data_IF_363199680345
#
_entry.id   IF_363199680345
#
_cell.length_a   1.000
_cell.length_b   1.000
_cell.length_c   1.000
_cell.angle_alpha   90.00
_cell.angle_beta   90.00
_cell.angle_gamma   90.00
#
_symmetry.space_group_name_H-M   'P 1'
#
loop_
_entity.id
_entity.type
_entity.pdbx_description
1 polymer ?
#
# COMPACT_ATOMS: atom_id res chain seq x y z
N UNK A 1 -5.41 54.13 49.01
CA UNK A 1 -5.90 52.71 48.90
C UNK A 1 -6.37 52.11 47.49
N UNK A 2 -5.19 51.46 47.41
CA UNK A 2 -5.49 49.97 46.30
C UNK A 2 -6.11 49.09 46.96
N UNK A 3 -7.17 48.71 46.02
CA UNK A 3 -7.77 47.91 46.34
C UNK A 3 -7.53 46.53 45.75
N UNK A 4 -6.61 45.09 46.04
CA UNK A 4 -6.75 44.20 44.97
C UNK A 4 -7.98 43.49 45.08
N UNK A 5 -8.22 43.39 43.93
CA UNK A 5 -9.30 42.83 43.59
C UNK A 5 -8.30 41.51 42.99
N UNK A 6 -8.23 40.64 43.73
CA UNK A 6 -7.64 39.21 43.15
C UNK A 6 -9.31 38.30 43.00
N UNK A 7 -9.83 38.57 41.84
CA UNK A 7 -10.56 37.85 41.29
C UNK A 7 -10.18 36.20 40.62
N UNK A 8 -10.01 35.33 41.66
CA UNK A 8 -10.03 34.23 40.94
C UNK A 8 -10.97 33.53 40.20
N UNK A 9 -11.19 34.02 39.05
CA UNK A 9 -11.94 33.14 38.18
C UNK A 9 -12.19 31.84 38.40
N UNK A 10 -13.49 31.79 39.12
CA UNK A 10 -13.48 30.22 39.07
C UNK A 10 -14.28 29.72 37.36
N UNK A 11 -13.43 29.50 36.93
CA UNK A 11 -13.43 28.24 35.32
C UNK A 11 -14.55 27.52 35.86
N UNK A 12 -15.84 27.32 35.13
CA UNK A 12 -16.97 26.56 35.70
C UNK A 12 -16.57 25.72 34.12
N UNK A 13 -16.49 24.31 34.71
CA UNK A 13 -15.80 23.84 33.71
C UNK A 13 -17.23 23.31 33.17
N UNK A 14 -17.23 24.06 31.28
CA UNK A 14 -18.13 23.75 30.89
C UNK A 14 -18.54 22.32 29.76
N UNK A 15 -18.87 21.01 30.85
CA UNK A 15 -19.51 19.99 29.95
C UNK A 15 -20.58 20.17 29.26
N UNK A 16 -20.44 19.33 27.84
CA UNK A 16 -21.58 19.27 26.62
C UNK A 16 -21.61 18.03 26.42
N UNK A 17 -22.83 17.31 25.86
CA UNK A 17 -23.00 16.41 25.33
C UNK A 17 -23.97 16.50 24.17
N UNK A 18 -23.95 15.54 23.53
CA UNK A 18 -24.66 15.40 22.15
C UNK A 18 -25.03 14.20 22.25
N UNK A 19 -26.32 13.73 22.51
CA UNK A 19 -26.69 12.24 22.34
C UNK A 19 -26.77 11.76 20.79
N UNK A 20 -27.80 12.51 19.99
CA UNK A 20 -27.51 11.90 18.35
C UNK A 20 -27.60 13.71 17.96
N UNK A 21 -27.13 13.66 17.18
CA UNK A 21 -27.52 14.67 16.04
C UNK A 21 -27.31 13.51 14.01
N UNK A 22 -27.85 14.00 13.87
CA UNK A 22 -27.89 13.54 12.99
C UNK A 22 -27.80 14.72 11.54
N UNK A 23 -27.06 14.37 10.86
CA UNK A 23 -26.34 14.95 10.15
C UNK A 23 -26.55 14.44 8.46
N UNK A 24 -27.43 14.94 7.60
CA UNK A 24 -27.56 14.53 6.34
C UNK A 24 -26.07 14.62 5.43
N UNK A 25 -25.48 15.48 5.54
CA UNK A 25 -23.81 15.20 4.99
C UNK A 25 -22.56 15.44 6.29
N UNK A 26 -21.69 14.75 5.87
CA UNK A 26 -20.68 15.73 6.73
C UNK A 26 -19.24 15.52 6.01
N UNK A 27 -18.83 16.65 5.81
CA UNK A 27 -17.47 16.84 4.99
C UNK A 27 -16.00 17.00 5.43
N UNK A 28 -15.14 15.83 4.87
CA UNK A 28 -13.92 16.27 5.56
C UNK A 28 -12.89 16.23 4.29
N UNK A 29 -12.70 16.91 4.30
CA UNK A 29 -11.61 17.25 2.83
C UNK A 29 -12.27 17.42 1.70
N UNK A 30 -12.25 16.02 0.62
CA UNK A 30 -12.41 15.64 -0.31
C UNK A 30 -13.76 14.34 -0.06
N UNK A 31 -13.61 14.27 0.81
CA UNK A 31 -15.20 13.15 1.63
C UNK A 31 -16.27 13.74 1.92
N UNK A 32 -17.31 12.82 1.70
CA UNK A 32 -18.34 13.24 2.00
C UNK A 32 -19.07 11.93 2.40
N UNK A 33 -19.52 11.99 3.44
CA UNK A 33 -20.19 10.81 4.58
C UNK A 33 -21.72 11.13 4.22
N UNK A 34 -22.27 10.54 3.97
CA UNK A 34 -23.95 10.96 3.99
C UNK A 34 -24.79 10.31 5.34
N UNK A 35 -25.77 10.46 5.81
CA UNK A 35 -26.78 10.23 6.70
C UNK A 35 -25.76 9.79 8.09
N UNK A 36 -24.89 10.77 8.53
CA UNK A 36 -23.90 10.04 10.12
C UNK A 36 -24.92 10.86 11.35
N UNK A 37 -24.65 9.84 12.11
CA UNK A 37 -25.15 10.21 13.11
C UNK A 37 -23.44 10.41 13.91
N UNK A 38 -24.28 11.46 14.55
CA UNK A 38 -22.65 12.53 15.57
C UNK A 38 -23.21 12.18 17.22
N UNK A 39 -22.55 11.37 18.11
CA UNK A 39 -22.94 11.81 19.05
C UNK A 39 -21.04 12.15 19.54
N UNK A 40 -21.45 12.89 21.03
CA UNK A 40 -20.26 13.77 21.29
C UNK A 40 -20.20 13.94 22.88
N UNK A 41 -19.43 14.15 23.47
CA UNK A 41 -19.07 14.32 24.68
C UNK A 41 -17.73 15.39 25.40
N UNK A 42 -17.86 16.21 26.02
CA UNK A 42 -16.41 17.21 26.16
C UNK A 42 -16.77 17.66 27.24
N UNK A 43 -15.53 18.41 27.58
CA UNK A 43 -15.42 19.52 28.93
C UNK A 43 -14.10 20.60 28.21
N UNK A 44 -13.36 20.79 28.96
CA UNK A 44 -12.81 21.67 28.92
C UNK A 44 -11.19 20.88 28.63
N UNK A 45 -11.48 19.83 28.66
CA UNK A 45 -9.81 18.52 28.40
C UNK A 45 -10.04 17.59 27.21
N UNK A 46 -11.10 17.05 27.72
CA UNK A 46 -11.87 16.51 27.02
C UNK A 46 -12.71 16.47 25.67
N UNK A 47 -12.78 15.67 24.15
CA UNK A 47 -13.40 16.26 23.03
C UNK A 47 -14.01 14.61 22.63
N UNK A 48 -14.81 14.23 23.14
CA UNK A 48 -14.78 12.69 22.52
C UNK A 48 -16.14 12.81 21.68
N UNK A 49 -15.52 12.30 20.32
CA UNK A 49 -17.09 11.82 19.49
C UNK A 49 -17.02 10.30 18.92
N UNK A 50 -18.46 9.98 18.88
CA UNK A 50 -18.42 8.89 18.00
C UNK A 50 -19.22 8.91 16.61
N UNK A 51 -18.85 8.48 15.30
CA UNK A 51 -19.55 8.71 14.39
C UNK A 51 -20.17 7.35 14.01
N UNK A 52 -21.38 7.65 12.81
CA UNK A 52 -22.42 6.14 12.71
C UNK A 52 -23.34 6.51 11.66
N UNK A 53 -22.28 5.94 10.47
CA UNK A 53 -23.03 5.83 9.15
C UNK A 53 -23.22 4.47 8.43
N UNK A 54 -23.39 4.46 7.27
CA UNK A 54 -23.32 2.96 6.51
C UNK A 54 -21.34 3.11 5.77
N UNK A 55 -20.93 4.22 5.58
CA UNK A 55 -19.68 4.22 5.47
C UNK A 55 -18.29 4.83 6.39
N UNK A 56 -18.90 4.86 7.40
CA UNK A 56 -18.03 5.27 8.67
C UNK A 56 -18.23 5.00 9.90
N UNK A 57 -17.76 4.14 10.51
CA UNK A 57 -18.24 3.66 11.86
C UNK A 57 -17.31 3.92 13.17
N UNK A 58 -16.86 4.83 13.99
CA UNK A 58 -15.70 4.70 14.97
C UNK A 58 -15.90 5.73 15.31
N UNK A 59 -14.86 6.37 16.57
CA UNK A 59 -14.73 7.44 17.47
C UNK A 59 -13.58 8.32 16.94
N UNK A 60 -13.62 9.20 17.36
CA UNK A 60 -12.80 10.10 17.28
C UNK A 60 -12.50 10.95 18.56
N UNK A 61 -11.41 11.40 19.06
CA UNK A 61 -10.41 11.48 20.28
C UNK A 61 -9.62 13.31 19.83
N UNK A 62 -10.00 14.01 19.97
CA UNK A 62 -9.86 15.80 19.79
C UNK A 62 -9.67 16.49 20.64
N UNK A 63 -9.27 15.42 21.93
CA UNK A 63 -8.82 16.04 23.63
C UNK A 63 -7.54 17.08 22.69
N UNK A 64 -6.78 16.12 22.53
CA UNK A 64 -5.42 16.67 22.10
C UNK A 64 -5.36 16.92 20.82
N UNK A 65 -5.29 19.06 20.49
CA UNK A 65 -6.08 19.63 19.49
C UNK A 65 -4.62 19.51 18.47
N UNK A 66 -3.44 19.23 18.95
CA UNK A 66 -1.65 18.95 18.29
C UNK A 66 -1.50 17.44 17.66
N UNK A 67 -2.55 16.34 18.33
CA UNK A 67 -2.95 15.24 17.35
C UNK A 67 -4.21 14.81 18.05
N UNK A 68 -4.66 14.60 16.60
CA UNK A 68 -6.05 13.89 16.92
C UNK A 68 -6.13 12.16 16.49
N UNK A 69 -6.90 11.34 17.20
CA UNK A 69 -6.79 10.14 17.05
C UNK A 69 -8.30 9.46 16.90
N UNK A 70 -8.22 8.83 15.47
CA UNK A 70 -9.29 8.23 14.81
C UNK A 70 -9.00 6.54 15.46
N UNK A 71 -10.40 6.08 15.83
CA UNK A 71 -9.90 4.84 15.93
C UNK A 71 -11.44 3.87 15.29
N UNK A 72 -11.92 3.88 13.87
CA UNK A 72 -12.38 3.35 12.98
C UNK A 72 -12.88 1.83 13.19
N UNK A 73 -13.96 1.40 13.43
CA UNK A 73 -14.47 -0.22 13.33
C UNK A 73 -14.47 -0.14 11.64
N UNK A 74 -14.76 1.19 11.05
CA UNK A 74 -15.17 0.80 9.67
C UNK A 74 -15.26 1.96 8.88
N UNK A 75 -14.56 1.63 8.07
CA UNK A 75 -14.51 2.99 7.06
C UNK A 75 -14.86 2.68 5.41
N UNK A 76 -15.63 3.03 4.25
CA UNK A 76 -16.01 2.66 3.29
C UNK A 76 -15.70 4.19 2.24
N UNK A 77 -14.87 4.01 1.50
CA UNK A 77 -14.24 5.10 0.54
C UNK A 77 -14.95 5.03 -1.09
N UNK A 78 -15.25 5.83 -1.86
CA UNK A 78 -15.84 5.65 -3.11
C UNK A 78 -14.19 5.22 -3.37
N UNK A 79 -14.08 4.51 -4.51
CA UNK A 79 -12.96 4.53 -5.54
C UNK A 79 -12.62 5.34 -6.40
N UNK A 80 -11.33 5.70 -6.96
CA UNK A 80 -11.38 6.37 -8.35
C UNK A 80 -12.01 5.75 -9.84
N UNK A 81 -13.41 6.69 -10.08
CA UNK A 81 -13.84 6.06 -11.32
C UNK A 81 -13.20 5.43 -11.98
N UNK A 82 -12.05 6.08 -12.42
CA UNK A 82 -10.80 5.97 -13.81
C UNK A 82 -9.72 4.98 -13.31
N UNK A 83 -10.08 3.75 -12.48
CA UNK A 83 -8.82 3.26 -12.54
C UNK A 83 -8.57 2.32 -13.57
N UNK A 84 -9.41 2.22 -14.81
CA UNK A 84 -9.00 1.90 -16.01
C UNK A 84 -8.36 2.72 -16.82
N UNK A 85 -7.81 4.54 -16.55
CA UNK A 85 -7.17 5.18 -17.12
C UNK A 85 -5.55 5.05 -16.16
N UNK A 86 -4.90 4.61 -16.51
CA UNK A 86 -3.55 4.47 -16.06
C UNK A 86 -3.06 5.59 -16.85
N UNK A 87 -3.37 6.62 -17.80
CA UNK A 87 -3.28 7.68 -18.00
C UNK A 87 -3.90 8.96 -16.95
N UNK A 88 -4.72 9.07 -16.61
CA UNK A 88 -5.68 10.07 -15.70
C UNK A 88 -4.52 10.47 -14.92
N UNK A 89 -4.12 11.48 -15.25
CA UNK A 89 -2.54 12.17 -13.95
C UNK A 89 -3.32 13.23 -13.23
N UNK A 90 -4.64 12.71 -12.86
CA UNK A 90 -5.23 13.51 -11.49
C UNK A 90 -4.81 12.76 -10.44
N UNK A 91 -3.97 13.43 -9.13
CA UNK A 91 -3.63 13.07 -7.82
C UNK A 91 -4.88 13.10 -7.17
N UNK A 92 -5.12 11.96 -6.52
CA UNK A 92 -6.86 11.95 -5.80
C UNK A 92 -6.74 13.04 -4.49
N UNK A 93 -5.24 13.46 -4.23
CA UNK A 93 -4.95 14.14 -2.79
C UNK A 93 -4.66 15.36 -2.97
N UNK A 94 -4.74 16.70 -2.89
CA UNK A 94 -3.97 18.05 -3.58
C UNK A 94 -2.74 18.69 -2.79
N UNK A 95 -2.16 19.49 -2.99
CA UNK A 95 -1.54 20.20 -2.00
C UNK A 95 -2.09 20.97 -0.97
N UNK A 96 -2.93 20.98 -1.39
CA UNK A 96 -3.63 22.47 -0.49
C UNK A 96 -4.46 21.02 1.15
N UNK A 97 -4.88 20.28 0.60
CA UNK A 97 -5.79 19.32 1.21
C UNK A 97 -4.17 18.44 2.04
N UNK A 98 -3.08 18.29 1.42
CA UNK A 98 -1.84 17.54 1.87
C UNK A 98 -1.39 18.69 3.14
N UNK A 99 -1.19 20.18 2.91
CA UNK A 99 -0.62 21.21 3.57
C UNK A 99 -1.89 21.24 4.78
N UNK A 100 -3.25 20.79 5.10
CA UNK A 100 -4.03 21.33 5.74
C UNK A 100 -4.15 19.95 6.76
N UNK A 101 -3.41 18.98 6.20
CA UNK A 101 -3.55 17.53 7.47
C UNK A 101 -3.52 17.88 8.61
N UNK A 102 -3.96 17.80 9.72
CA UNK A 102 -3.53 17.83 11.13
C UNK A 102 -2.27 16.39 11.40
N UNK A 103 -1.40 16.69 12.68
CA UNK A 103 -0.78 15.29 13.17
C UNK A 103 -2.02 14.60 13.59
N UNK A 104 -2.19 13.51 13.25
CA UNK A 104 -3.47 12.41 13.44
C UNK A 104 -2.55 10.40 14.02
N UNK A 105 -3.57 10.54 14.48
CA UNK A 105 -3.39 8.70 14.58
C UNK A 105 -4.69 8.21 14.14
N UNK A 106 -4.30 7.17 13.30
CA UNK A 106 -5.34 6.55 12.20
C UNK A 106 -5.20 5.41 12.68
N UNK A 107 -6.52 4.56 13.05
CA UNK A 107 -6.09 2.75 13.08
C UNK A 107 -7.65 2.60 12.62
N UNK A 108 -8.33 2.42 11.49
CA UNK A 108 -9.25 1.39 10.71
C UNK A 108 -9.27 0.01 10.62
N UNK A 109 -10.34 -0.33 11.27
CA UNK A 109 -10.49 -2.13 11.53
C UNK A 109 -10.56 -2.58 10.54
N UNK A 110 -12.22 -2.07 9.48
CA UNK A 110 -12.30 -2.59 8.24
C UNK A 110 -12.16 -1.09 6.94
N UNK A 111 -10.82 -1.31 6.39
CA UNK A 111 -11.56 -0.52 5.03
C UNK A 111 -12.13 -1.17 3.74
N UNK A 112 -13.28 -0.15 3.01
CA UNK A 112 -13.31 -0.85 1.99
C UNK A 112 -13.24 0.48 1.36
N UNK A 113 -12.93 0.48 -0.50
CA UNK A 113 -12.75 1.00 -1.58
C UNK A 113 -13.61 0.41 -2.41
N UNK A 114 -14.65 0.77 -3.13
CA UNK A 114 -15.73 0.42 -3.95
C UNK A 114 -16.41 -0.58 -3.65
N UNK A 115 -16.49 -1.43 -2.85
CA UNK A 115 -17.14 -2.27 -2.05
C UNK A 115 -16.29 -3.37 -1.71
N UNK A 116 -14.44 -3.20 -2.28
CA UNK A 116 -13.75 -4.19 -1.97
C UNK A 116 -12.90 -4.12 -0.82
N UNK A 117 -12.83 -5.10 -0.32
CA UNK A 117 -11.71 -5.00 1.46
C UNK A 117 -10.78 -4.90 1.23
N UNK A 118 -10.37 -3.80 1.59
CA UNK A 118 -8.95 -3.17 1.65
C UNK A 118 -8.00 -3.62 3.05
N UNK A 119 -8.36 -3.84 4.10
CA UNK A 119 -8.30 -4.81 5.07
C UNK A 119 -7.96 -3.64 6.28
N UNK A 120 -7.18 -4.06 7.17
CA UNK A 120 -6.95 -3.28 8.35
C UNK A 120 -5.66 -2.24 8.36
N UNK A 121 -5.80 -1.11 8.72
CA UNK A 121 -5.33 0.02 8.32
C UNK A 121 -4.25 1.05 9.71
N UNK A 122 -3.58 1.13 9.72
CA UNK A 122 -2.87 1.52 10.85
C UNK A 122 -1.90 2.45 10.31
N UNK A 123 -1.81 3.79 11.06
CA UNK A 123 -0.89 4.88 10.31
C UNK A 123 -0.94 5.76 11.36
N UNK A 124 0.11 6.94 10.99
CA UNK A 124 0.15 8.19 11.49
C UNK A 124 0.51 9.04 11.11
N UNK A 125 0.11 10.13 10.83
CA UNK A 125 0.77 11.65 9.79
C UNK A 125 1.11 12.51 10.57
N UNK A 126 2.10 12.81 10.26
CA UNK A 126 3.42 13.97 10.77
C UNK A 126 3.29 15.06 10.10
N UNK A 127 2.22 15.94 9.93
CA UNK A 127 2.95 16.92 8.97
C UNK A 127 3.94 18.10 9.30
N UNK A 128 4.88 18.65 8.77
CA UNK A 128 6.07 19.59 8.86
C UNK A 128 5.92 20.61 8.17
N UNK A 129 6.87 20.99 7.75
CA UNK A 129 6.63 23.17 7.27
C UNK A 129 7.16 22.78 5.59
N UNK A 130 7.83 21.63 5.45
CA UNK A 130 7.84 21.02 3.87
C UNK A 130 7.33 20.16 3.29
N UNK A 131 6.57 18.80 4.50
CA UNK A 131 5.87 18.01 3.86
C UNK A 131 5.07 16.95 4.75
N UNK A 132 4.45 15.61 4.26
CA UNK A 132 3.71 15.27 5.44
C UNK A 132 4.71 13.77 5.09
N UNK A 133 5.10 13.65 6.56
CA UNK A 133 5.52 12.08 6.75
C UNK A 133 4.04 11.05 7.32
N UNK A 134 4.11 10.01 6.78
CA UNK A 134 3.05 8.92 7.13
C UNK A 134 3.77 7.69 7.19
N UNK A 135 3.47 7.64 8.62
CA UNK A 135 4.47 6.37 9.12
C UNK A 135 2.91 4.96 9.46
N UNK A 136 3.49 3.78 8.84
CA UNK A 136 2.96 2.94 8.22
C UNK A 136 3.12 1.97 9.36
N UNK A 137 2.30 1.80 10.33
CA UNK A 137 2.21 0.87 11.64
C UNK A 137 2.00 -0.24 11.38
N UNK A 138 0.78 -0.62 10.88
CA UNK A 138 0.47 -2.01 10.14
C UNK A 138 -0.43 -1.44 9.43
N UNK A 139 -0.43 -1.51 7.70
CA UNK A 139 -1.23 -1.87 6.76
C UNK A 139 -1.64 -3.27 5.88
N UNK A 140 -2.60 -3.82 5.98
CA UNK A 140 -2.95 -4.93 5.36
C UNK A 140 -4.08 -4.81 4.17
N UNK A 141 -3.37 -5.14 2.91
CA UNK A 141 -4.15 -4.82 1.68
C UNK A 141 -4.18 -6.10 0.76
N UNK A 142 -5.38 -6.80 0.65
CA UNK A 142 -5.11 -7.27 -0.46
C UNK A 142 -4.31 -8.85 0.04
N UNK A 143 -4.08 -9.22 0.96
CA UNK A 143 -2.91 -9.91 1.32
C UNK A 143 -1.18 -9.82 1.77
N UNK A 144 -0.95 -7.95 1.44
CA UNK A 144 -0.20 -7.55 1.62
C UNK A 144 -0.06 -7.25 2.82
N UNK A 145 1.28 -6.85 3.92
CA UNK A 145 1.56 -6.46 5.02
C UNK A 145 2.46 -5.88 4.83
N UNK A 146 2.26 -4.32 5.41
CA UNK A 146 3.91 -3.57 5.69
C UNK A 146 4.09 -3.80 7.00
N UNK A 147 5.94 -3.46 7.26
CA UNK A 147 6.45 -3.80 8.09
C UNK A 147 7.61 -2.71 8.27
N UNK A 148 7.40 -1.49 9.20
CA UNK A 148 8.45 -0.72 8.88
C UNK A 148 8.39 0.17 8.28
N UNK A 149 7.39 0.45 7.78
CA UNK A 149 7.03 1.06 6.09
C UNK A 149 7.12 2.78 6.54
N UNK A 150 7.29 3.71 5.80
CA UNK A 150 7.04 4.96 5.60
C UNK A 150 6.85 5.73 4.23
N UNK A 151 6.08 6.87 4.54
CA UNK A 151 5.76 7.74 3.04
C UNK A 151 6.02 8.75 3.20
N UNK A 152 6.65 9.78 2.89
CA UNK A 152 7.37 11.09 2.88
C UNK A 152 7.00 11.89 1.25
N UNK A 153 5.91 12.61 1.69
CA UNK A 153 5.33 13.47 0.92
C UNK A 153 5.64 14.99 0.58
N UNK A 154 6.64 15.40 -0.18
CA UNK A 154 7.25 16.86 -0.35
C UNK A 154 6.89 17.54 -0.83
N UNK A 155 6.29 18.66 -0.45
CA UNK A 155 5.08 19.60 -1.06
C UNK A 155 5.55 21.04 -1.65
N UNK A 156 7.05 20.95 -1.50
CA UNK A 156 7.72 21.46 -2.59
C UNK A 156 8.25 21.40 -3.94
N UNK A 157 8.45 20.18 -3.60
CA UNK A 157 8.87 19.10 -5.06
C UNK A 157 7.28 18.36 -5.59
N UNK A 158 6.47 18.29 -4.63
CA UNK A 158 5.25 17.54 -5.17
C UNK A 158 5.93 15.89 -5.46
N UNK A 159 7.22 15.59 -4.69
CA UNK A 159 7.27 14.15 -4.88
C UNK A 159 6.65 12.95 -3.52
N UNK A 160 6.11 12.41 -3.79
CA UNK A 160 6.32 11.19 -2.61
C UNK A 160 7.11 9.82 -2.75
N UNK A 161 7.82 9.78 -1.44
CA UNK A 161 8.85 8.93 -1.07
C UNK A 161 8.66 8.01 -0.35
N UNK A 162 8.68 6.66 -0.57
CA UNK A 162 7.97 5.29 0.48
C UNK A 162 9.45 4.86 0.45
N UNK A 163 9.55 4.31 1.54
CA UNK A 163 11.02 3.34 2.29
C UNK A 163 10.40 1.87 3.12
N UNK A 164 10.55 1.18 2.95
CA UNK A 164 10.07 0.06 3.67
C UNK A 164 10.25 -1.33 3.54
N UNK A 165 9.20 -1.82 3.73
CA UNK A 165 9.11 -3.54 3.70
C UNK A 165 7.64 -4.18 3.46
N UNK A 166 7.66 -4.63 2.41
CA UNK A 166 5.42 -4.95 2.40
C UNK A 166 6.28 -7.06 2.57
N UNK A 167 5.68 -7.47 3.74
CA UNK A 167 5.06 -8.90 3.62
C UNK A 167 3.76 -9.96 2.68
N UNK A 168 4.43 -10.63 2.19
CA UNK A 168 3.52 -11.24 1.03
C UNK A 168 3.68 -12.72 1.99
N UNK A 169 2.56 -13.58 2.24
CA UNK A 169 2.46 -14.59 3.14
C UNK A 169 3.06 -15.58 1.94
N UNK A 170 1.65 -15.54 1.56
CA UNK A 170 1.04 -16.60 0.41
C UNK A 170 1.00 -16.04 -1.08
N UNK A 171 1.89 -16.08 -2.12
CA UNK A 171 1.59 -15.61 -3.36
C UNK A 171 0.30 -16.00 -4.22
N UNK A 172 0.19 -17.32 -3.75
CA UNK A 172 -0.85 -18.27 -4.94
C UNK A 172 -2.20 -17.17 -4.39
N UNK A 173 -2.59 -16.95 -3.18
CA UNK A 173 -3.50 -16.42 -2.40
C UNK A 173 -3.73 -14.77 -2.74
N UNK A 174 -2.54 -14.33 -2.85
CA UNK A 174 -2.14 -13.00 -3.08
C UNK A 174 -2.46 -12.42 -4.73
N UNK A 175 -1.24 -13.59 -5.33
CA UNK A 175 -1.52 -12.93 -6.57
C UNK A 175 -2.87 -12.33 -6.98
N UNK A 176 -3.78 -13.83 -7.22
CA UNK A 176 -5.35 -13.18 -7.73
C UNK A 176 -6.06 -12.01 -7.11
N UNK A 177 -5.72 -11.35 -6.14
CA UNK A 177 -6.23 -10.57 -5.35
C UNK A 177 -5.70 -9.16 -5.91
N UNK A 178 -4.48 -9.27 -6.79
CA UNK A 178 -4.01 -8.23 -7.37
C UNK A 178 -4.25 -8.16 -9.28
N UNK A 179 -5.11 -9.14 -9.53
CA UNK A 179 -5.55 -9.42 -10.81
C UNK A 179 -4.57 -10.07 -11.31
N UNK A 180 -3.01 -10.99 -11.00
CA UNK A 180 -2.38 -11.69 -11.33
C UNK A 180 -3.14 -13.02 -11.25
N UNK A 181 -2.44 -14.14 -12.39
CA UNK A 181 -2.48 -15.51 -12.15
C UNK A 181 -1.85 -16.12 -11.02
N UNK A 182 -2.14 -16.73 -9.83
CA UNK A 182 -1.74 -17.76 -9.24
C UNK A 182 -0.51 -18.87 -9.42
N UNK A 183 0.67 -18.26 -10.36
CA UNK A 183 1.43 -18.93 -10.68
C UNK A 183 2.71 -19.53 -10.24
N UNK A 184 2.77 -18.91 -8.75
CA UNK A 184 3.89 -19.30 -7.65
C UNK A 184 3.34 -19.22 -6.50
N UNK A 185 3.48 -20.14 -5.58
CA UNK A 185 3.61 -20.55 -4.23
C UNK A 185 4.68 -20.18 -3.42
N UNK A 186 4.35 -19.88 -2.01
CA UNK A 186 5.94 -19.43 -1.38
C UNK A 186 5.53 -19.41 0.31
N UNK A 187 6.16 -19.87 0.88
CA UNK A 187 5.91 -19.88 2.23
C UNK A 187 5.90 -18.80 2.90
N UNK A 188 6.43 -17.83 2.53
CA UNK A 188 6.87 -16.24 2.81
C UNK A 188 7.19 -15.39 1.66
N UNK A 189 6.98 -14.21 1.33
CA UNK A 189 7.95 -13.89 0.28
C UNK A 189 7.76 -12.32 0.99
N UNK A 190 8.87 -11.30 0.71
CA UNK A 190 9.21 -9.63 0.93
C UNK A 190 9.65 -9.22 -0.22
N UNK A 191 8.87 -7.96 -0.35
CA UNK A 191 9.60 -6.81 -1.30
C UNK A 191 10.40 -5.75 -0.01
N UNK A 192 11.40 -5.50 -0.22
CA UNK A 192 11.76 -3.92 0.21
C UNK A 192 12.28 -3.12 -0.29
N UNK A 193 12.58 -2.03 -0.17
CA UNK A 193 12.94 -0.76 -0.94
C UNK A 193 13.08 0.70 -0.65
N UNK A 194 13.16 1.51 -1.85
CA UNK A 194 12.87 2.89 -2.03
C UNK A 194 12.20 2.79 -3.20
N UNK A 195 10.59 3.95 -3.03
CA UNK A 195 10.52 4.00 -4.57
C UNK A 195 10.04 5.64 -4.04
N UNK A 196 9.54 6.21 -4.93
CA UNK A 196 9.60 7.91 -5.44
C UNK A 196 8.61 7.98 -6.72
N UNK A 197 7.48 9.00 -6.32
CA UNK A 197 6.47 9.00 -7.61
C UNK A 197 6.16 10.79 -7.14
N UNK A 198 6.06 11.03 -8.46
CA UNK A 198 4.72 12.74 -8.77
C UNK A 198 4.16 12.50 -7.99
N UNK A 199 3.50 13.95 -7.01
CA UNK A 199 2.08 13.37 -6.61
C UNK A 199 1.97 12.86 -4.97
N UNK A 200 0.95 12.73 -4.40
CA UNK A 200 0.08 12.58 -3.44
C UNK A 200 0.75 10.89 -3.04
N UNK A 201 0.61 11.04 -1.97
CA UNK A 201 0.63 9.21 -1.41
C UNK A 201 -0.11 8.24 -2.30
N UNK A 202 -1.23 8.52 -2.36
CA UNK A 202 -2.30 7.85 -3.39
C UNK A 202 -2.25 7.84 -4.94
N UNK A 203 -1.08 8.50 -5.10
CA UNK A 203 -0.89 9.02 -6.85
C UNK A 203 0.31 7.67 -7.08
N UNK A 204 0.21 6.49 -6.19
CA UNK A 204 1.39 5.62 -6.60
C UNK A 204 1.21 5.32 -8.35
N UNK A 205 2.40 5.37 -8.68
CA UNK A 205 2.10 4.87 -10.58
C UNK A 205 3.72 3.95 -10.94
N UNK A 206 3.70 2.75 -10.72
CA UNK A 206 4.81 2.09 -11.19
C UNK A 206 5.45 3.11 -12.96
N UNK A 207 4.87 3.22 -13.05
CA UNK A 207 5.31 3.97 -14.69
C UNK A 207 5.96 5.48 -14.42
N UNK A 208 5.72 5.83 -13.87
CA UNK A 208 6.29 7.17 -13.27
C UNK A 208 6.99 7.42 -11.63
N UNK A 209 7.16 5.68 -11.28
CA UNK A 209 7.83 5.67 -10.25
C UNK A 209 9.87 5.79 -10.53
N UNK A 210 10.01 5.79 -9.62
CA UNK A 210 11.80 5.26 -9.99
C UNK A 210 12.37 4.98 -8.11
N UNK A 211 13.28 4.29 -8.48
CA UNK A 211 13.48 3.85 -7.08
C UNK A 211 14.86 2.09 -6.73
N UNK A 212 14.20 1.50 -6.20
CA UNK A 212 15.12 0.22 -5.72
C UNK A 212 14.23 -0.50 -4.88
N UNK A 213 13.99 -1.82 -5.07
CA UNK A 213 13.19 -3.38 -5.02
C UNK A 213 13.69 -4.01 -4.20
N UNK A 214 13.85 -4.77 -3.27
CA UNK A 214 14.37 -6.13 -3.17
C UNK A 214 13.81 -7.04 -3.12
N UNK A 215 13.86 -8.33 -3.59
CA UNK A 215 12.33 -8.76 -4.01
C UNK A 215 13.05 -10.65 -3.15
N UNK A 216 12.64 -11.17 -2.37
CA UNK A 216 13.20 -12.46 -1.48
C UNK A 216 11.65 -12.80 -0.95
N UNK A 217 11.93 -14.29 -1.95
CA UNK A 217 10.65 -15.20 -1.45
C UNK A 217 11.69 -16.73 -0.96
N UNK A 218 11.03 -17.51 0.43
CA UNK A 218 12.07 -18.80 0.44
C UNK A 218 10.61 -19.77 0.67
N UNK A 219 11.01 -21.14 0.06
CA UNK A 219 10.22 -22.21 0.21
C UNK A 219 9.12 -22.15 -0.91
N UNK A 220 8.73 -22.46 -2.17
CA UNK A 220 7.72 -22.01 -3.31
C UNK A 220 8.33 -23.36 -4.21
N UNK A 221 7.05 -22.47 -4.90
CA UNK A 221 7.03 -23.47 -6.19
C UNK A 221 6.14 -22.76 -7.85
N UNK A 222 6.83 -22.55 -8.82
CA UNK A 222 6.47 -21.79 -9.67
C UNK A 222 5.73 -23.06 -10.52
N UNK A 223 4.63 -22.76 -11.11
CA UNK A 223 3.53 -24.11 -11.75
C UNK A 223 2.45 -23.40 -12.86
N UNK A 224 3.08 -24.22 -13.70
CA UNK A 224 1.65 -23.78 -15.15
C UNK A 224 1.01 -23.96 -14.94
N UNK A 225 -0.03 -22.71 -14.37
CA UNK A 225 -1.49 -23.05 -14.89
C UNK A 225 -1.70 -22.76 -16.30
N UNK A 226 -2.09 -23.91 -17.18
CA UNK A 226 -2.38 -23.26 -18.98
C UNK A 226 -3.09 -21.81 -19.10
N UNK A 227 -2.61 -21.25 -19.50
CA UNK A 227 -3.36 -19.80 -19.61
C UNK A 227 -4.61 -19.70 -20.90
N UNK A 228 -5.24 -21.08 -20.70
CA UNK A 228 -6.32 -20.82 -20.97
C UNK A 228 -7.49 -20.38 -20.98
N UNK A 229 -7.50 -18.76 -20.75
CA UNK A 229 -9.24 -18.02 -21.57
C UNK A 229 -8.63 -16.56 -20.78
N UNK A 230 -8.34 -15.69 -21.94
CA UNK A 230 -8.97 -14.30 -21.73
C UNK A 230 -8.71 -13.51 -21.04
N UNK A 231 -7.30 -12.44 -20.71
CA UNK A 231 -7.39 -11.82 -19.83
C UNK A 231 -6.62 -11.14 -19.17
N UNK A 232 -5.08 -11.88 -19.29
CA UNK A 232 -4.06 -11.70 -18.35
C UNK A 232 -2.76 -11.37 -19.45
N UNK A 233 -2.73 -10.17 -19.50
CA UNK A 233 -1.39 -9.34 -20.41
C UNK A 233 -0.49 -8.93 -19.66
N UNK A 234 -0.63 -8.49 -18.47
CA UNK A 234 0.27 -7.97 -17.95
C UNK A 234 1.33 -9.60 -16.94
N UNK A 235 0.96 -10.11 -16.82
CA UNK A 235 2.00 -11.38 -16.08
C UNK A 235 2.80 -12.18 -17.10
N UNK A 236 2.85 -11.86 -18.35
CA UNK A 236 4.23 -12.28 -19.09
C UNK A 236 5.25 -12.25 -18.60
N UNK A 237 5.39 -10.87 -17.98
CA UNK A 237 6.79 -10.19 -17.41
C UNK A 237 7.50 -11.25 -16.58
N UNK A 238 6.96 -11.69 -15.94
CA UNK A 238 7.78 -13.03 -14.80
C UNK A 238 7.56 -14.39 -14.97
N UNK A 239 6.92 -14.03 -16.15
CA UNK A 239 6.56 -15.97 -16.80
C UNK A 239 8.01 -16.94 -16.75
N UNK A 240 8.36 -17.03 -15.52
CA UNK A 240 9.87 -17.95 -15.75
C UNK A 240 9.38 -19.22 -16.29
N UNK A 241 7.88 -19.75 -16.56
CA UNK A 241 7.56 -21.06 -17.62
C UNK A 241 7.85 -20.53 -18.94
N UNK A 242 8.06 -19.35 -19.39
CA UNK A 242 7.78 -19.07 -20.62
C UNK A 242 9.48 -18.65 -21.24
N UNK A 243 10.50 -18.12 -19.99
CA UNK A 243 11.28 -18.10 -20.10
C UNK A 243 12.24 -19.55 -20.63
N UNK A 244 12.05 -20.77 -19.42
CA UNK A 244 12.44 -21.79 -19.78
C UNK A 244 12.24 -22.59 -20.77
N UNK A 245 11.06 -22.59 -21.93
CA UNK A 245 10.57 -22.69 -22.41
C UNK A 245 11.20 -22.06 -23.65
N UNK A 246 11.75 -21.14 -23.33
CA UNK A 246 12.79 -20.53 -24.58
C UNK A 246 14.28 -21.10 -24.68
N UNK A 247 14.88 -21.95 -23.94
CA UNK A 247 15.69 -22.37 -23.73
C UNK A 247 15.39 -23.65 -24.51
N UNK A 248 15.81 -24.45 -25.64
CA UNK A 248 15.71 -25.45 -26.33
C UNK A 248 16.48 -26.90 -25.76
N UNK A 249 16.46 -26.53 -24.21
CA UNK A 249 16.50 -27.56 -23.39
C UNK A 249 15.19 -28.53 -22.75
N UNK A 250 15.64 -29.81 -22.85
CA UNK A 250 14.19 -30.76 -22.87
C UNK A 250 13.93 -30.90 -21.68
N UNK A 251 13.16 -30.29 -20.78
CA UNK A 251 12.90 -29.81 -19.32
C UNK A 251 11.12 -30.41 -19.46
N UNK A 252 10.50 -30.86 -20.51
CA UNK A 252 9.18 -31.41 -20.06
C UNK A 252 8.82 -31.67 -19.00
N UNK A 253 9.54 -32.56 -18.29
CA UNK A 253 8.98 -33.99 -17.45
C UNK A 253 8.95 -32.52 -15.96
N UNK A 254 10.39 -31.65 -15.97
CA UNK A 254 10.51 -30.46 -15.02
C UNK A 254 9.07 -29.54 -14.94
N UNK A 255 8.94 -29.24 -15.80
CA UNK A 255 7.85 -28.08 -16.45
C UNK A 255 6.22 -28.94 -16.30
N UNK A 256 6.34 -29.73 -16.22
CA UNK A 256 4.70 -30.35 -15.96
C UNK A 256 4.69 -30.28 -14.49
N UNK A 257 5.61 -30.56 -13.47
CA UNK A 257 4.88 -30.64 -12.38
C UNK A 257 5.68 -29.62 -11.38
N UNK A 258 6.45 -28.64 -12.31
CA UNK A 258 6.41 -27.11 -11.84
C UNK A 258 8.03 -27.03 -11.18
N UNK A 259 8.80 -25.89 -11.03
CA UNK A 259 10.07 -25.71 -10.81
C UNK A 259 10.02 -25.37 -8.99
N UNK A 260 10.50 -26.01 -8.22
CA UNK A 260 10.11 -26.29 -7.07
C UNK A 260 11.46 -25.08 -6.21
N UNK A 261 11.45 -24.44 -5.57
CA UNK A 261 12.65 -23.76 -5.05
C UNK A 261 12.85 -23.81 -3.32
N UNK A 262 14.13 -23.77 -2.97
CA UNK A 262 14.06 -23.27 -1.56
C UNK A 262 14.53 -21.18 -1.39
N UNK A 263 14.77 -20.28 -2.32
CA UNK A 263 15.22 -19.51 -2.10
C UNK A 263 15.10 -18.78 -3.61
N UNK A 264 14.38 -17.56 -3.37
CA UNK A 264 14.45 -16.68 -4.76
C UNK A 264 14.60 -15.29 -4.06
N UNK A 265 15.77 -14.67 -4.93
CA UNK A 265 16.01 -13.38 -4.53
C UNK A 265 16.81 -12.27 -5.73
N UNK A 266 16.26 -11.11 -5.77
CA UNK A 266 16.97 -10.17 -6.61
C UNK A 266 16.53 -8.90 -6.59
N UNK A 267 17.11 -8.03 -6.76
CA UNK A 267 17.06 -6.90 -6.72
C UNK A 267 16.79 -6.14 -7.99
N UNK A 268 15.84 -5.05 -8.54
CA UNK A 268 15.43 -4.21 -9.12
C UNK A 268 15.65 -2.92 -8.99
N UNK A 269 15.55 -2.17 -10.14
CA UNK A 269 15.67 -0.61 -10.38
C UNK A 269 14.49 -0.27 -10.73
N UNK A 270 13.84 0.86 -10.96
CA UNK A 270 12.89 1.27 -11.53
C UNK A 270 13.23 2.55 -11.90
N UNK A 271 13.30 2.71 -13.48
CA UNK A 271 13.60 4.22 -13.63
C UNK A 271 12.82 3.92 -15.13
N UNK A 272 12.64 5.79 -15.55
CA UNK A 272 12.06 6.04 -16.79
C UNK A 272 11.04 4.84 -17.81
N UNK A 273 10.68 4.24 -16.58
CA UNK A 273 9.29 3.21 -17.03
C UNK A 273 10.09 1.76 -17.54
N UNK A 274 10.74 1.56 -16.73
CA UNK A 274 11.45 0.50 -16.87
C UNK A 274 11.87 -0.04 -15.84
N UNK A 275 12.02 -1.37 -15.72
CA UNK A 275 12.71 -2.19 -14.72
C UNK A 275 14.09 -3.35 -14.99
N UNK A 276 14.54 -2.93 -14.02
CA UNK A 276 16.41 -3.43 -14.46
C UNK A 276 16.87 -3.97 -13.44
N UNK A 277 17.04 -5.06 -13.55
CA UNK A 277 17.67 -6.60 -12.78
C UNK A 277 19.44 -6.01 -12.24
N UNK A 278 19.46 -5.06 -11.45
CA UNK A 278 20.57 -4.54 -10.56
C UNK A 278 21.47 -6.05 -10.40
N UNK A 279 20.72 -6.46 -9.43
CA UNK A 279 21.27 -8.20 -9.15
C UNK A 279 20.13 -9.15 -9.69
N UNK A 280 21.04 -10.35 -10.48
CA UNK A 280 20.41 -11.17 -11.01
C UNK A 280 18.69 -11.54 -9.78
N UNK A 281 17.57 -12.01 -10.67
CA UNK A 281 16.85 -12.94 -10.04
C UNK A 281 17.50 -14.53 -9.76
N UNK A 282 18.16 -14.76 -9.05
CA UNK A 282 18.38 -15.89 -8.33
C UNK A 282 17.26 -16.89 -8.00
N UNK A 283 17.11 -17.81 -8.59
CA UNK A 283 16.43 -19.30 -8.02
C UNK A 283 17.11 -20.68 -7.65
N UNK A 284 17.31 -20.33 -6.58
CA UNK A 284 17.40 -21.92 -5.70
C UNK A 284 16.52 -23.22 -5.55
N UNK A 285 16.94 -23.66 -6.85
CA UNK A 285 16.10 -24.98 -6.46
C UNK A 285 17.42 -26.23 -6.17
N UNK A 286 16.88 -27.29 -5.77
CA UNK A 286 17.21 -28.51 -5.33
C UNK A 286 18.30 -29.13 -6.12
N UNK A 287 18.02 -29.03 -7.41
CA UNK A 287 19.04 -29.67 -8.85
C UNK A 287 19.85 -28.87 -9.48
N UNK A 288 19.22 -27.45 -8.78
CA UNK A 288 19.97 -26.23 -10.52
C UNK A 288 20.20 -24.84 -9.59
N UNK A 289 20.25 -24.13 -10.25
CA UNK A 289 20.37 -22.52 -9.85
C UNK A 289 20.14 -21.47 -11.52
N UNK A 290 19.30 -21.06 -11.43
CA UNK A 290 19.11 -19.98 -12.27
C UNK A 290 18.96 -18.41 -12.09
N UNK A 291 19.97 -18.15 -12.77
CA UNK A 291 19.74 -16.42 -12.62
C UNK A 291 19.64 -16.03 -14.02
N UNK A 292 18.89 -14.90 -13.81
CA UNK A 292 17.89 -14.01 -14.68
C UNK A 292 18.49 -12.63 -14.38
N UNK A 293 19.10 -12.04 -15.81
CA UNK A 293 19.15 -10.51 -15.52
C UNK A 293 18.61 -10.10 -16.64
N UNK A 294 18.69 -8.94 -16.87
CA UNK A 294 18.00 -8.32 -18.07
C UNK A 294 16.96 -7.06 -17.42
N UNK A 295 15.78 -6.22 -18.59
CA UNK A 295 15.06 -5.65 -18.54
C UNK A 295 13.99 -5.55 -18.74
N UNK A 296 12.86 -5.34 -18.44
CA UNK A 296 11.19 -5.13 -18.56
C UNK A 296 11.11 -3.37 -19.09
N UNK A 297 10.71 -3.26 -20.53
CA UNK A 297 9.46 -2.16 -20.61
C UNK A 297 8.17 -2.00 -19.92
N UNK A 298 7.54 -1.52 -19.22
CA UNK A 298 6.44 -1.17 -18.59
C UNK A 298 5.83 -0.72 -19.44
N UNK A 299 6.36 0.10 -20.43
CA UNK A 299 5.58 1.08 -21.21
C UNK A 299 4.76 0.19 -23.18
N UNK A 300 5.36 -0.22 -22.84
CA UNK A 300 5.59 -1.42 -24.16
C UNK A 300 5.46 -2.83 -24.05
N UNK A 301 5.59 -2.80 -22.63
CA UNK A 301 5.13 -4.49 -22.24
C UNK A 301 6.16 -5.79 -22.65
N UNK A 302 7.84 -5.11 -23.12
CA UNK A 302 8.93 -5.96 -23.76
C UNK A 302 9.58 -6.45 -22.58
N UNK A 303 10.03 -7.18 -22.68
CA UNK A 303 11.18 -7.94 -22.51
C UNK A 303 12.55 -8.98 -22.80
N UNK A 304 13.28 -7.66 -21.95
CA UNK A 304 14.81 -8.59 -22.94
C UNK A 304 15.42 -8.56 -21.28
N UNK A 305 15.85 -10.22 -21.82
CA UNK A 305 16.19 -10.69 -20.51
C UNK A 305 17.78 -12.06 -20.77
N UNK A 306 18.35 -12.28 -20.32
CA UNK A 306 19.39 -13.31 -19.87
C UNK A 306 19.17 -14.31 -18.74
N UNK A 307 19.38 -15.87 -19.39
CA UNK A 307 18.83 -16.52 -18.42
C UNK A 307 20.03 -17.82 -18.27
N UNK A 308 20.94 -17.63 -16.89
CA UNK A 308 21.91 -18.38 -16.88
C UNK A 308 21.61 -19.97 -15.88
N UNK A 309 21.47 -20.97 -16.89
CA UNK A 309 21.36 -22.31 -15.27
C UNK A 309 22.25 -23.21 -15.26
N UNK A 310 22.49 -22.87 -14.08
CA UNK A 310 23.97 -23.76 -13.36
C UNK A 310 23.29 -25.10 -12.75
N UNK A 311 23.80 -26.03 -13.28
CA UNK A 311 23.49 -27.59 -12.63
C UNK A 311 24.74 -27.74 -11.65
N UNK A 312 24.17 -28.76 -10.79
CA UNK A 312 25.69 -29.49 -9.90
C UNK A 312 26.01 -30.25 -11.00
N UNK A 313 27.59 -30.50 -10.91
CA UNK A 313 28.47 -31.45 -11.45
C UNK A 313 28.80 -32.39 -10.26
N UNK A 314 27.58 -33.34 -10.78
CA UNK A 314 27.84 -34.87 -9.92
C UNK A 314 29.18 -35.43 -9.81
#
# INVERSE_FOLDING_TARGET
WVAEAGESAVAIPVSWEIDALQLEQLVAGDLTFDEVILSGKGDAEQMLFTLKSEQIIGDADLSDRSNLILDLDFLALPGSQDASNLESNLDPITLAVGRSMPRAQVNVAQLQIDEAPFGAWRFQLEPDVGGLRVELDRVSVLGLETARSALYWDFDRNITSFSGTVILDDLEQTLPKWAFPPTLTTTSATLGGNLSWPGSPANLNFLNSEGMLDFRATEGRFFDQDAGRAGLRMVSLLNVSALIKRINLDFSDVLEEGISFSELSGQLQVEDKELTFTENLVIKSTSSTYEIGGAVDLSTRTLDNEMIVTLPVS
#
